data_IF_615033419915
#
_entry.id   IF_615033419915
#
_cell.length_a   1.000
_cell.length_b   1.000
_cell.length_c   1.000
_cell.angle_alpha   90.00
_cell.angle_beta   90.00
_cell.angle_gamma   90.00
#
_symmetry.space_group_name_H-M   'P 1'
#
loop_
_entity.id
_entity.type
_entity.pdbx_description
1 polymer ?
#
# COMPACT_ATOMS: atom_id res chain seq x y z
N UNK A 1 20.17 -20.93 6.73
CA UNK A 1 20.41 -19.58 6.45
C UNK A 1 19.67 -19.17 6.83
N UNK A 2 20.34 -17.38 6.86
CA UNK A 2 19.63 -16.52 7.68
C UNK A 2 18.64 -15.81 6.73
N UNK A 3 17.15 -15.61 7.26
CA UNK A 3 16.40 -14.66 6.14
C UNK A 3 15.35 -13.62 6.80
N UNK A 4 15.44 -12.42 6.15
CA UNK A 4 14.87 -11.09 7.08
C UNK A 4 13.29 -11.81 7.78
N UNK A 5 12.74 -13.13 6.92
CA UNK A 5 11.69 -13.32 7.39
C UNK A 5 11.98 -14.33 8.65
N UNK A 6 12.84 -14.77 9.00
CA UNK A 6 12.93 -15.46 10.33
C UNK A 6 11.84 -15.93 11.53
N UNK A 7 11.72 -14.29 11.81
CA UNK A 7 10.88 -14.13 12.81
C UNK A 7 9.32 -14.81 12.29
N UNK A 8 9.07 -15.20 11.17
CA UNK A 8 7.82 -15.52 10.64
C UNK A 8 7.61 -16.62 10.63
N UNK A 9 8.60 -17.99 10.92
CA UNK A 9 8.76 -19.66 10.36
C UNK A 9 7.76 -19.98 11.44
N UNK A 10 7.89 -19.40 12.79
CA UNK A 10 7.07 -20.42 13.59
C UNK A 10 4.89 -19.46 13.78
N UNK A 11 5.14 -18.32 13.05
CA UNK A 11 3.65 -17.77 12.82
C UNK A 11 2.99 -18.82 11.74
N UNK A 12 3.44 -18.92 10.97
CA UNK A 12 2.95 -19.33 9.29
C UNK A 12 4.08 -19.89 8.81
N UNK A 13 4.31 -21.48 8.78
CA UNK A 13 5.10 -22.50 7.62
C UNK A 13 5.05 -22.67 6.59
N UNK A 14 3.63 -22.32 5.94
CA UNK A 14 3.64 -22.06 4.61
C UNK A 14 3.76 -20.56 3.72
N UNK A 15 2.89 -19.33 4.82
CA UNK A 15 3.51 -18.39 3.93
C UNK A 15 5.26 -17.95 4.09
N UNK A 16 6.27 -18.65 5.03
CA UNK A 16 7.77 -18.54 5.59
C UNK A 16 8.15 -19.02 4.20
N UNK A 17 7.58 -20.50 3.52
CA UNK A 17 7.96 -20.90 2.58
C UNK A 17 8.19 -20.25 1.31
N UNK A 18 7.32 -19.83 1.14
CA UNK A 18 6.81 -18.77 -0.02
C UNK A 18 7.51 -17.52 -0.10
N UNK A 19 7.80 -16.59 0.92
CA UNK A 19 8.50 -15.71 1.25
C UNK A 19 9.72 -15.47 0.96
N UNK A 20 10.76 -16.75 1.83
CA UNK A 20 12.06 -17.08 1.41
C UNK A 20 12.03 -17.75 0.00
N UNK A 21 11.79 -17.67 -0.60
CA UNK A 21 11.86 -18.63 -2.00
C UNK A 21 11.52 -17.32 -2.42
N UNK A 22 10.84 -16.04 -2.71
CA UNK A 22 11.11 -14.50 -3.11
C UNK A 22 12.23 -14.55 -2.86
N UNK A 23 12.72 -14.62 -1.41
CA UNK A 23 14.34 -13.72 -0.81
C UNK A 23 15.31 -14.63 -1.96
N UNK A 24 14.96 -16.16 -2.39
CA UNK A 24 16.01 -16.79 -2.99
C UNK A 24 16.09 -16.34 -4.40
N UNK A 25 14.84 -16.45 -4.95
CA UNK A 25 14.94 -16.16 -6.75
C UNK A 25 15.35 -14.48 -6.46
N UNK A 26 15.31 -13.88 -5.57
CA UNK A 26 16.10 -12.30 -5.78
C UNK A 26 17.42 -12.34 -6.00
N UNK A 27 17.89 -13.06 -4.85
CA UNK A 27 19.85 -13.52 -5.01
C UNK A 27 19.77 -14.65 -6.07
N UNK A 28 19.17 -15.50 -6.52
CA UNK A 28 19.45 -15.85 -7.86
C UNK A 28 19.34 -15.18 -9.22
N UNK A 29 18.99 -13.59 -9.10
CA UNK A 29 18.21 -12.56 -10.01
C UNK A 29 17.24 -12.85 -11.13
N UNK A 30 16.52 -13.94 -10.51
CA UNK A 30 15.14 -14.11 -11.27
C UNK A 30 14.17 -13.25 -10.67
N UNK A 31 14.34 -12.01 -11.19
CA UNK A 31 13.46 -10.79 -10.52
C UNK A 31 11.97 -11.19 -10.12
N UNK A 32 11.67 -11.29 -11.80
CA UNK A 32 10.76 -11.82 -12.03
C UNK A 32 9.82 -12.59 -11.50
N UNK A 33 10.32 -13.77 -11.12
CA UNK A 33 10.03 -15.01 -10.84
C UNK A 33 9.55 -14.43 -9.16
N UNK A 34 11.02 -13.75 -8.36
CA UNK A 34 10.51 -13.07 -7.30
C UNK A 34 9.40 -12.59 -6.81
N UNK A 35 9.09 -11.34 -7.66
CA UNK A 35 7.70 -10.37 -8.03
C UNK A 35 6.48 -11.49 -7.71
N UNK A 36 6.57 -12.39 -8.48
CA UNK A 36 5.58 -13.71 -8.45
C UNK A 36 5.41 -14.61 -7.00
N UNK A 37 6.66 -14.73 -6.44
CA UNK A 37 6.39 -15.44 -5.61
C UNK A 37 5.89 -14.58 -4.53
N UNK A 38 6.19 -13.37 -4.29
CA UNK A 38 5.94 -11.98 -3.20
C UNK A 38 4.58 -11.26 -3.60
N UNK A 39 4.20 -11.55 -4.76
CA UNK A 39 2.26 -11.63 -5.17
C UNK A 39 1.43 -12.81 -4.36
N UNK A 40 2.08 -14.31 -4.52
CA UNK A 40 1.53 -15.15 -4.07
C UNK A 40 1.61 -15.40 -2.89
N UNK A 41 2.45 -14.73 -1.77
CA UNK A 41 2.41 -14.60 -0.58
C UNK A 41 1.44 -13.21 0.13
N UNK A 42 1.06 -12.41 -0.38
CA UNK A 42 0.41 -11.17 -0.22
C UNK A 42 -1.04 -12.26 -0.42
N UNK A 43 -1.35 -12.26 -1.50
CA UNK A 43 -2.59 -12.98 -1.70
C UNK A 43 -2.84 -14.25 -0.86
N UNK A 44 -2.44 -15.18 -0.42
CA UNK A 44 -2.36 -15.85 1.05
C UNK A 44 -2.83 -15.30 1.77
N UNK A 45 -2.03 -14.10 2.24
CA UNK A 45 -2.00 -13.61 3.48
C UNK A 45 -3.73 -12.90 3.14
N UNK A 46 -4.11 -12.08 2.25
CA UNK A 46 -5.00 -11.62 2.07
C UNK A 46 -6.27 -12.81 2.21
N UNK A 47 -6.52 -14.37 1.90
CA UNK A 47 -7.46 -15.06 2.08
C UNK A 47 -7.63 -15.69 3.36
N UNK A 48 -6.23 -15.76 4.21
CA UNK A 48 -6.00 -16.38 5.33
C UNK A 48 -6.64 -15.02 6.23
N UNK A 49 -6.37 -13.92 6.06
CA UNK A 49 -7.57 -12.68 6.72
C UNK A 49 -8.94 -12.57 6.56
N UNK A 50 -9.30 -13.42 5.60
CA UNK A 50 -10.33 -12.96 5.32
C UNK A 50 -11.48 -14.19 5.40
N UNK A 51 -10.73 -15.62 5.89
CA UNK A 51 -11.14 -16.92 5.89
C UNK A 51 -11.91 -17.42 4.57
N UNK A 52 -11.83 -18.97 4.94
CA UNK A 52 -12.21 -19.43 3.26
C UNK A 52 -13.50 -18.98 3.03
N UNK A 53 -14.87 -18.97 3.64
CA UNK A 53 -15.70 -18.29 3.48
C UNK A 53 -16.22 -16.74 2.85
N UNK A 54 -14.90 -16.18 2.99
CA UNK A 54 -14.58 -14.58 2.64
C UNK A 54 -13.78 -14.56 1.19
N UNK A 55 -13.01 -15.63 1.27
CA UNK A 55 -12.12 -15.36 0.36
C UNK A 55 -12.58 -16.43 -1.09
N UNK A 56 -13.46 -17.55 -1.10
CA UNK A 56 -13.94 -18.02 -2.05
C UNK A 56 -13.98 -17.37 -3.32
N UNK A 57 -13.60 -18.31 -4.37
CA UNK A 57 -13.97 -17.27 -5.93
C UNK A 57 -13.75 -16.22 -6.23
N UNK A 58 -13.27 -15.31 -4.92
CA UNK A 58 -12.23 -14.04 -5.27
C UNK A 58 -11.02 -13.87 -5.91
N UNK A 59 -10.65 -12.93 -6.40
CA UNK A 59 -9.89 -12.11 -7.28
C UNK A 59 -9.03 -11.35 -6.07
N UNK A 60 -7.64 -11.41 -6.46
CA UNK A 60 -6.70 -10.84 -5.32
C UNK A 60 -7.57 -9.30 -4.88
N UNK A 61 -7.78 -8.70 -6.59
CA UNK A 61 -8.46 -7.59 -6.15
C UNK A 61 -9.47 -7.10 -5.30
N UNK A 62 -10.65 -7.82 -5.11
CA UNK A 62 -11.88 -7.87 -4.61
C UNK A 62 -11.33 -8.46 -2.92
N UNK A 63 -10.47 -9.42 -3.19
CA UNK A 63 -9.95 -9.53 -1.59
C UNK A 63 -9.33 -8.27 -0.91
N UNK A 64 -8.47 -7.37 -1.53
CA UNK A 64 -7.97 -6.03 -1.05
C UNK A 64 -8.87 -5.09 -0.94
N UNK A 65 -10.07 -5.19 -1.73
CA UNK A 65 -11.51 -4.35 -1.50
C UNK A 65 -11.60 -4.68 -0.39
N UNK A 66 -12.21 -5.69 -0.04
CA UNK A 66 -12.50 -6.22 1.38
C UNK A 66 -11.93 -5.79 2.22
N UNK A 67 -10.90 -6.07 2.51
CA UNK A 67 -9.61 -5.63 3.66
C UNK A 67 -10.19 -4.46 4.02
N UNK A 68 -10.59 -3.13 2.56
CA UNK A 68 -10.28 -1.98 2.78
C UNK A 68 -11.40 -1.66 3.28
N UNK A 69 -12.77 -1.87 2.99
CA UNK A 69 -13.84 -1.91 3.36
C UNK A 69 -13.96 -2.05 4.95
N UNK A 70 -13.45 -3.24 5.32
CA UNK A 70 -13.14 -3.53 7.08
C UNK A 70 -12.23 -3.13 7.48
N UNK A 71 -11.88 -1.60 7.42
CA UNK A 71 -10.62 -1.01 8.04
C UNK A 71 -11.16 0.29 8.74
N UNK A 72 -10.90 0.24 9.63
CA UNK A 72 -11.33 1.68 10.84
C UNK A 72 -10.31 2.85 10.23
N UNK A 73 -9.59 2.66 9.29
CA UNK A 73 -8.77 3.49 8.82
C UNK A 73 -7.89 4.32 9.65
N UNK A 74 -7.31 3.59 10.89
CA UNK A 74 -5.91 3.94 11.41
C UNK A 74 -4.74 3.74 10.33
N UNK A 75 -4.00 4.32 10.40
CA UNK A 75 -2.36 4.10 9.12
C UNK A 75 -1.87 3.58 9.05
N UNK A 76 -1.80 2.47 10.09
CA UNK A 76 -0.96 1.02 9.36
C UNK A 76 -2.06 0.12 8.98
N UNK A 77 -3.60 0.90 9.07
CA UNK A 77 -4.46 -0.13 7.91
C UNK A 77 -3.98 0.40 6.41
N UNK A 78 -4.12 1.44 6.70
CA UNK A 78 -3.87 2.02 4.90
C UNK A 78 -2.46 1.79 4.67
N UNK A 79 -1.21 1.92 5.12
CA UNK A 79 -0.41 1.20 4.36
C UNK A 79 0.30 0.01 4.17
N UNK A 80 -0.79 -1.17 4.89
CA UNK A 80 -0.52 -2.38 4.81
C UNK A 80 -1.27 -2.60 3.30
N UNK A 81 -2.39 -1.64 3.26
CA UNK A 81 -3.39 -1.87 2.38
C UNK A 81 -2.48 -1.27 0.77
N UNK A 82 -2.19 -0.18 0.95
CA UNK A 82 -1.44 0.36 -0.02
C UNK A 82 0.01 -0.72 -0.59
N UNK A 83 0.51 -1.45 0.51
CA UNK A 83 1.55 -2.09 0.06
C UNK A 83 0.85 -3.36 -0.45
N UNK A 84 -0.32 -4.18 -0.36
CA UNK A 84 -0.94 -5.81 -1.07
C UNK A 84 -1.33 -4.55 -2.36
N UNK A 85 -1.99 -3.56 -2.59
CA UNK A 85 -2.10 -2.45 -3.99
C UNK A 85 -0.56 -2.86 -5.23
N UNK A 86 0.38 -2.14 -3.99
CA UNK A 86 1.61 -2.50 -4.94
C UNK A 86 2.15 -3.59 -5.47
N UNK A 87 2.25 -4.35 -4.52
CA UNK A 87 2.77 -5.61 -5.46
C UNK A 87 1.65 -6.39 -5.99
N UNK A 88 0.08 -6.29 -5.60
CA UNK A 88 -0.44 -6.36 -6.54
C UNK A 88 -0.54 -6.26 -8.21
N UNK A 89 -0.21 -4.88 -8.27
CA UNK A 89 0.31 -4.32 -9.46
C UNK A 89 1.28 -4.66 -10.36
N UNK A 90 2.41 -4.70 -9.12
CA UNK A 90 4.11 -5.19 -10.03
C UNK A 90 3.60 -6.67 -10.34
N UNK A 91 2.76 -8.08 -9.66
CA UNK A 91 2.73 -9.12 -9.78
C UNK A 91 2.17 -9.14 -10.70
N UNK A 92 0.80 -8.43 -11.09
CA UNK A 92 0.28 -8.38 -12.36
C UNK A 92 1.21 -7.75 -13.96
N UNK A 93 2.01 -6.79 -14.01
CA UNK A 93 2.89 -6.57 -14.60
C UNK A 93 4.05 -7.82 -14.77
N UNK A 94 4.23 -8.22 -14.38
CA UNK A 94 5.25 -9.13 -14.24
C UNK A 94 4.49 -10.46 -15.23
N UNK A 95 3.14 -10.54 -14.68
CA UNK A 95 2.92 -12.05 -15.86
C UNK A 95 2.44 -11.51 -16.93
N UNK A 96 1.76 -10.54 -17.00
CA UNK A 96 1.15 -9.80 -18.83
C UNK A 96 2.66 -9.15 -19.56
N UNK A 97 2.99 -8.60 -18.63
CA UNK A 97 4.03 -7.40 -20.06
C UNK A 97 5.45 -8.73 -20.35
N UNK A 98 5.11 -9.95 -20.94
CA UNK A 98 6.41 -10.69 -21.58
C UNK A 98 7.70 -9.47 -22.11
N UNK A 99 7.41 -8.56 -22.43
CA UNK A 99 8.30 -7.77 -23.11
C UNK A 99 9.34 -7.02 -22.13
N UNK A 100 9.22 -6.52 -20.65
CA UNK A 100 9.55 -5.72 -20.06
C UNK A 100 10.25 -6.37 -19.04
N UNK A 101 11.77 -6.49 -18.66
CA UNK A 101 12.47 -7.28 -17.67
C UNK A 101 12.06 -6.31 -16.27
N UNK A 102 12.01 -6.91 -15.72
CA UNK A 102 11.30 -6.36 -14.17
C UNK A 102 12.87 -5.90 -13.54
N UNK A 103 13.24 -4.85 -13.14
CA UNK A 103 14.33 -4.83 -12.49
C UNK A 103 14.70 -5.18 -10.76
N UNK A 104 15.67 -5.74 -10.60
CA UNK A 104 15.90 -6.02 -9.12
C UNK A 104 15.74 -4.77 -8.17
N UNK A 105 14.90 -3.74 -8.89
CA UNK A 105 15.13 -2.45 -7.97
C UNK A 105 13.24 -2.92 -7.37
N UNK A 106 12.35 -3.18 -8.49
CA UNK A 106 11.11 -3.17 -8.15
C UNK A 106 10.85 -4.58 -7.42
N UNK A 107 11.57 -5.97 -7.88
CA UNK A 107 12.19 -7.32 -7.53
C UNK A 107 11.53 -6.86 -5.78
N UNK A 108 12.82 -5.61 -5.32
CA UNK A 108 13.62 -5.65 -4.10
C UNK A 108 12.41 -4.97 -3.19
N UNK A 109 11.72 -4.17 -3.48
CA UNK A 109 10.76 -3.24 -2.79
C UNK A 109 9.59 -4.11 -2.49
N UNK A 110 9.05 -4.78 -3.65
CA UNK A 110 8.12 -5.81 -3.65
C UNK A 110 8.51 -7.06 -2.49
N UNK A 111 9.78 -7.14 -2.41
CA UNK A 111 9.96 -8.00 -1.13
C UNK A 111 10.18 -7.29 0.73
N UNK A 112 10.85 -6.08 0.45
CA UNK A 112 10.71 -5.14 1.61
C UNK A 112 8.82 -4.51 1.83
N UNK A 113 7.70 -4.35 1.13
CA UNK A 113 6.82 -4.89 1.14
C UNK A 113 6.18 -5.38 1.51
N UNK A 114 5.98 -6.78 1.21
CA UNK A 114 6.01 -8.56 1.86
C UNK A 114 6.30 -8.33 2.94
N UNK A 115 7.93 -7.66 3.70
CA UNK A 115 8.14 -7.97 5.16
C UNK A 115 6.76 -7.02 6.06
N UNK A 116 6.86 -5.75 5.14
CA UNK A 116 5.75 -5.22 6.37
C UNK A 116 4.92 -5.60 6.36
N UNK A 117 4.32 -6.21 5.19
CA UNK A 117 2.56 -7.02 5.83
C UNK A 117 2.98 -8.18 6.09
N UNK A 118 4.27 -8.84 6.27
CA UNK A 118 4.41 -10.08 7.26
C UNK A 118 4.53 -9.29 8.39
N UNK A 119 4.98 -8.22 8.97
CA UNK A 119 4.87 -8.05 10.68
C UNK A 119 3.55 -7.74 10.95
N UNK A 120 2.58 -6.52 9.89
CA UNK A 120 1.09 -6.33 10.39
C UNK A 120 0.56 -7.31 10.32
N UNK A 121 0.63 -8.24 9.57
CA UNK A 121 0.04 -9.96 9.42
C UNK A 121 0.35 -10.83 11.26
N UNK A 122 1.76 -10.22 11.28
CA UNK A 122 1.64 -11.43 12.76
C UNK A 122 1.69 -10.59 14.05
N UNK A 123 1.54 -9.46 14.27
CA UNK A 123 0.81 -8.31 15.27
C UNK A 123 -0.75 -8.03 15.08
N UNK A 124 -1.24 -7.71 14.47
CA UNK A 124 -1.88 -7.49 14.37
C UNK A 124 -3.61 -8.63 13.86
N UNK A 125 -3.00 -9.94 13.07
CA UNK A 125 -4.07 -10.68 12.82
C UNK A 125 -3.51 -12.23 13.44
N UNK A 126 -2.17 -12.29 13.83
CA UNK A 126 -1.75 -13.60 14.84
C UNK A 126 -1.96 -13.23 16.34
N UNK A 127 -1.84 -11.51 16.60
CA UNK A 127 -1.47 -11.50 17.99
C UNK A 127 -0.37 -11.75 18.55
N UNK A 128 0.57 -11.66 17.61
CA UNK A 128 2.31 -12.44 17.89
C UNK A 128 2.86 -11.38 18.71
N UNK A 129 2.48 -10.05 19.53
CA UNK A 129 2.84 -9.26 20.32
C UNK A 129 3.54 -7.92 19.38
N UNK A 130 3.78 -6.75 19.63
CA UNK A 130 3.96 -5.92 19.12
C UNK A 130 5.65 -5.44 18.94
N UNK A 131 6.67 -6.61 20.09
CA UNK A 131 7.85 -6.28 19.35
C UNK A 131 8.69 -6.98 17.91
N UNK A 132 7.31 -7.25 16.95
CA UNK A 132 7.73 -7.39 15.90
C UNK A 132 7.87 -5.97 15.06
N UNK A 133 7.14 -4.72 15.52
CA UNK A 133 6.98 -3.92 14.75
C UNK A 133 8.00 -2.74 14.47
N UNK A 134 9.06 -3.33 15.28
CA UNK A 134 10.77 -2.90 15.58
C UNK A 134 11.71 -3.39 14.45
N UNK A 135 11.26 -4.50 13.99
CA UNK A 135 12.21 -5.16 12.60
C UNK A 135 12.02 -4.33 11.66
N UNK A 136 13.34 -4.19 11.12
CA UNK A 136 13.77 -3.57 9.70
C UNK A 136 13.94 -4.20 8.89
N UNK A 137 13.71 -4.13 7.62
CA UNK A 137 14.30 -5.52 6.60
C UNK A 137 15.44 -4.71 6.32
N UNK A 138 16.72 -5.83 6.55
CA UNK A 138 17.93 -6.04 6.46
C UNK A 138 18.60 -6.23 4.85
N UNK A 139 18.75 -5.93 4.02
CA UNK A 139 19.77 -5.95 2.80
C UNK A 139 20.85 -6.40 3.19
N UNK A 140 21.44 -6.29 3.99
CA UNK A 140 22.99 -7.61 4.02
C UNK A 140 22.35 -8.57 4.29
N UNK A 141 21.69 -8.77 4.80
CA UNK A 141 20.81 -10.13 5.18
C UNK A 141 20.40 -10.82 3.86
N UNK A 142 19.89 -10.19 3.05
CA UNK A 142 19.44 -10.64 2.01
C UNK A 142 20.39 -10.91 1.06
N UNK A 143 21.43 -10.24 1.28
CA UNK A 143 22.44 -10.32 0.17
C UNK A 143 23.74 -11.74 0.58
N UNK A 144 23.95 -11.92 1.64
CA UNK A 144 24.79 -12.81 2.57
C UNK A 144 24.76 -14.15 1.96
N UNK A 145 23.52 -14.67 1.77
CA UNK A 145 22.78 -15.68 0.86
C UNK A 145 23.53 -15.97 0.19
N UNK A 146 24.34 -14.84 -1.00
CA UNK A 146 25.34 -15.26 -1.96
C UNK A 146 26.94 -14.55 -1.59
N UNK A 147 27.83 -15.64 -1.52
CA UNK A 147 29.08 -14.89 -1.32
C UNK A 147 30.04 -14.59 -2.79
N UNK A 148 28.77 -13.89 -3.48
CA UNK A 148 29.44 -12.90 -4.77
C UNK A 148 29.36 -11.23 -4.55
N UNK A 149 30.48 -11.23 -4.52
CA UNK A 149 30.98 -9.68 -4.36
C UNK A 149 30.10 -8.68 -5.06
N UNK A 150 30.12 -9.22 -6.20
CA UNK A 150 29.64 -8.61 -7.55
C UNK A 150 27.84 -8.39 -7.29
N UNK A 151 27.07 -9.37 -6.80
CA UNK A 151 25.81 -8.81 -6.64
C UNK A 151 25.49 -7.62 -5.45
N UNK A 152 26.27 -7.48 -4.70
CA UNK A 152 26.72 -6.22 -3.22
C UNK A 152 26.78 -5.02 -4.51
N UNK A 153 27.89 -5.15 -5.06
CA UNK A 153 28.02 -4.03 -6.03
C UNK A 153 27.27 -3.47 -7.17
N UNK A 154 26.86 -4.62 -7.97
CA UNK A 154 25.61 -4.48 -8.80
C UNK A 154 24.07 -3.68 -7.43
N UNK A 155 23.91 -4.38 -6.88
CA UNK A 155 22.95 -3.29 -5.70
C UNK A 155 23.68 -1.66 -5.18
N UNK A 156 24.40 -1.76 -4.66
CA UNK A 156 24.55 -0.46 -4.85
C UNK A 156 25.19 0.31 -5.38
N UNK A 157 25.19 0.17 -6.74
CA UNK A 157 25.07 0.55 -8.04
C UNK A 157 23.84 1.15 -8.36
N UNK A 158 22.67 0.09 -8.61
CA UNK A 158 21.24 0.45 -8.95
C UNK A 158 20.80 1.30 -7.89
N UNK A 159 20.86 0.61 -6.27
CA UNK A 159 20.48 1.50 -5.37
C UNK A 159 20.51 3.08 -5.80
N UNK A 160 21.66 3.47 -5.67
CA UNK A 160 22.40 4.67 -5.99
C UNK A 160 21.88 5.89 -7.16
N UNK A 161 21.50 4.96 -7.98
CA UNK A 161 20.56 5.43 -9.37
C UNK A 161 19.31 5.71 -9.17
N UNK A 162 18.64 4.52 -8.08
CA UNK A 162 17.00 4.62 -7.87
C UNK A 162 17.08 5.91 -7.16
N UNK A 163 17.90 5.81 -5.80
CA UNK A 163 17.86 7.53 -5.01
C UNK A 163 18.12 8.71 -5.92
N UNK A 164 19.13 8.61 -6.80
CA UNK A 164 19.11 9.85 -7.99
C UNK A 164 18.00 10.43 -8.53
N UNK A 165 17.62 9.37 -9.06
CA UNK A 165 15.99 9.04 -9.84
C UNK A 165 15.23 9.77 -8.93
N UNK A 166 14.59 9.17 -7.65
CA UNK A 166 13.39 9.44 -7.14
C UNK A 166 13.43 10.70 -6.61
N UNK A 167 15.04 11.28 -5.81
CA UNK A 167 15.24 12.28 -5.72
C UNK A 167 14.85 13.71 -7.04
N UNK A 168 15.53 13.39 -8.36
CA UNK A 168 14.75 13.91 -9.40
C UNK A 168 12.88 14.11 -9.69
N UNK A 169 12.63 13.10 -9.33
CA UNK A 169 11.05 12.87 -9.72
C UNK A 169 10.51 13.41 -7.89
N UNK A 170 10.91 12.93 -7.05
CA UNK A 170 10.19 13.91 -5.90
C UNK A 170 10.27 15.07 -6.10
N UNK A 171 11.49 16.10 -6.20
CA UNK A 171 11.70 17.30 -7.04
C UNK A 171 10.82 17.82 -8.06
N UNK A 172 10.56 17.34 -9.06
CA UNK A 172 9.67 17.35 -10.19
C UNK A 172 8.53 17.72 -9.36
N UNK A 173 7.77 16.42 -8.81
CA UNK A 173 6.52 16.48 -8.07
C UNK A 173 6.42 17.65 -7.28
N UNK A 174 7.59 18.13 -6.28
CA UNK A 174 7.18 19.28 -5.72
C UNK A 174 7.03 20.65 -6.62
N UNK A 175 7.95 20.52 -7.55
CA UNK A 175 7.79 21.73 -8.07
C UNK A 175 6.46 21.84 -8.75
N UNK A 176 5.96 20.49 -9.52
CA UNK A 176 4.52 20.52 -10.04
C UNK A 176 3.74 21.48 -9.05
N UNK A 177 3.64 20.48 -7.78
CA UNK A 177 2.37 21.09 -6.72
C UNK A 177 2.51 22.18 -6.29
N UNK A 178 3.43 22.69 -5.65
CA UNK A 178 4.27 24.00 -5.82
C UNK A 178 3.58 25.02 -6.90
N UNK A 179 3.72 24.83 -8.25
CA UNK A 179 3.11 25.62 -9.43
C UNK A 179 1.64 25.28 -9.58
N UNK A 180 1.39 24.34 -9.14
CA UNK A 180 -0.22 24.06 -9.31
C UNK A 180 -0.72 25.20 -8.05
N UNK A 181 -0.59 24.63 -6.79
CA UNK A 181 -0.98 25.68 -5.60
C UNK A 181 -0.77 27.18 -6.47
N UNK A 182 0.71 27.61 -6.66
CA UNK A 182 0.27 29.51 -6.82
C UNK A 182 -0.50 29.33 -7.91
N UNK A 183 -0.92 28.31 -9.13
CA UNK A 183 -2.06 28.48 -9.91
C UNK A 183 -3.58 28.55 -9.42
N UNK A 184 -3.73 27.63 -8.48
CA UNK A 184 -4.80 27.50 -7.70
C UNK A 184 -5.12 28.83 -6.90
N UNK A 185 -4.18 29.31 -6.33
CA UNK A 185 -4.52 30.60 -5.15
C UNK A 185 -4.99 31.90 -5.75
N UNK A 186 -4.87 31.89 -6.89
CA UNK A 186 -5.31 32.86 -7.83
C UNK A 186 -7.08 32.86 -8.43
N UNK A 187 -7.51 32.01 -8.40
CA UNK A 187 -8.55 31.88 -8.85
C UNK A 187 -9.88 31.03 -7.63
N UNK A 188 -9.17 31.34 -6.18
CA UNK A 188 -10.32 30.34 -5.03
C UNK A 188 -10.77 31.65 -4.69
N UNK A 189 -11.99 32.58 -4.95
CA UNK A 189 -12.63 33.05 -4.47
C UNK A 189 -13.87 31.30 -3.91
N UNK A 190 -13.92 31.32 -2.54
CA UNK A 190 -14.30 30.53 -1.84
C UNK A 190 -15.91 30.65 -2.07
N UNK A 191 -16.80 29.44 -3.42
CA UNK A 191 -18.06 29.95 -3.34
C UNK A 191 -18.14 28.58 -2.08
N UNK A 192 -18.86 29.39 -1.31
CA UNK A 192 -19.22 28.07 -0.86
C UNK A 192 -20.53 27.42 -1.39
N UNK A 193 -20.39 26.51 -1.63
CA UNK A 193 -21.79 25.45 -2.03
C UNK A 193 -22.39 25.56 -0.82
N UNK A 194 -23.38 26.52 -0.44
CA UNK A 194 -24.36 26.24 0.00
C UNK A 194 -25.38 24.93 -0.39
N UNK A 195 -25.38 23.69 0.15
CA UNK A 195 -26.02 22.54 -0.06
C UNK A 195 -27.37 23.26 -0.51
N UNK A 196 -28.09 22.57 -1.42
CA UNK A 196 -29.29 23.48 -2.45
C UNK A 196 -30.81 22.74 -1.17
N UNK A 197 -29.83 21.58 0.14
CA UNK A 197 -30.89 21.95 1.13
C UNK A 197 -30.78 22.99 1.81
N UNK A 198 -30.14 23.72 1.97
CA UNK A 198 -29.59 24.55 3.64
C UNK A 198 -30.75 25.85 2.45
N UNK A 199 -30.74 26.34 1.19
CA UNK A 199 -31.28 26.64 1.19
C UNK A 199 -32.83 26.77 1.04
N UNK A 200 -33.83 25.46 0.88
CA UNK A 200 -34.90 25.16 1.24
C UNK A 200 -34.89 24.77 2.67
N UNK A 201 -33.95 24.88 3.35
CA UNK A 201 -34.64 25.15 4.84
C UNK A 201 -34.56 26.35 5.41
N UNK A 202 -33.88 27.55 4.64
CA UNK A 202 -33.74 29.05 4.90
C UNK A 202 -35.04 29.39 4.67
N UNK A 203 -35.32 28.80 3.16
CA UNK A 203 -37.12 29.86 2.52
C UNK A 203 -37.70 29.18 3.47
N UNK A 204 -37.67 28.12 3.78
CA UNK A 204 -39.15 27.36 4.67
C UNK A 204 -39.14 28.18 6.23
N UNK A 205 -38.20 28.51 6.79
CA UNK A 205 -37.93 29.13 7.95
C UNK A 205 -38.64 30.70 7.58
N UNK A 206 -37.87 31.58 6.73
CA UNK A 206 -38.47 32.75 6.24
C UNK A 206 -40.34 32.98 5.92
N UNK A 207 -40.91 31.93 5.71
CA UNK A 207 -42.00 32.06 5.11
C UNK A 207 -42.71 31.09 6.10
N UNK A 208 -42.04 30.18 6.78
CA UNK A 208 -42.98 30.62 8.82
C UNK A 208 -43.26 31.41 9.55
N UNK A 209 -41.98 31.76 9.70
CA UNK A 209 -41.66 33.64 10.24
C UNK A 209 -43.06 34.64 9.42
N UNK A 210 -43.30 34.54 8.40
CA UNK A 210 -43.72 35.45 7.73
C UNK A 210 -45.64 35.13 8.29
N UNK A 211 -45.78 33.85 8.02
CA UNK A 211 -46.75 33.15 8.59
C UNK A 211 -47.27 33.74 9.80
N UNK A 212 -46.27 33.48 10.67
CA UNK A 212 -46.93 33.89 12.67
C UNK A 212 -47.07 35.40 12.64
N UNK A 213 -46.16 36.39 11.75
CA UNK A 213 -46.39 37.91 11.82
C UNK A 213 -47.72 38.25 11.24
N UNK A 214 -48.08 37.52 9.98
CA UNK A 214 -49.43 38.05 9.64
C UNK A 214 -50.90 37.86 10.38
N UNK A 215 -50.51 36.37 11.34
CA UNK A 215 -51.79 36.13 11.99
C UNK A 215 -51.83 36.87 13.13
N UNK A 216 -50.40 37.78 13.40
CA UNK A 216 -50.81 38.24 14.78
C UNK A 216 -51.52 39.55 14.32
N UNK A 217 -50.82 40.13 13.13
CA UNK A 217 -51.54 41.38 12.56
C UNK A 217 -52.90 41.26 12.16
N UNK A 218 -54.04 40.08 11.85
CA UNK A 218 -54.82 39.77 11.29
C UNK A 218 -56.10 39.49 12.23
N UNK A 219 -55.64 39.84 13.97
CA UNK A 219 -56.18 39.35 14.64
C UNK A 219 -56.49 40.72 15.89
#
# INVERSE_FOLDING_TARGET
>A
MITNFDFFKNIDKNLYKIIIDAEKLYRDEYFEQSIIQTRRFAEIVCKNILNSAQSEEKTFDEMIEKLKDKSCGAEEEKEFIEDLYFIKKQGNFSVHAAAVKQDGITALECIKRAFEIAINYTVFYKNAGRKFLDLHYDIDVLLTGKTDKNLVQKYKKAKKNYDKNNKKTIGIFKQKKQVTYSKQTVQNKKIFKISLYWIFVLISFIISVFIVIFLKFSI
#
